data_IF_479407657979
#
_entry.id   IF_479407657979
#
_cell.length_a   1.000
_cell.length_b   1.000
_cell.length_c   1.000
_cell.angle_alpha   90.00
_cell.angle_beta   90.00
_cell.angle_gamma   90.00
#
_symmetry.space_group_name_H-M   'P 1'
#
loop_
_entity.id
_entity.type
_entity.pdbx_description
1 polymer ?
#
# COMPACT_ATOMS: atom_id res chain seq x y z
N UNK A 1 -17.86 21.62 -4.27
CA UNK A 1 -16.43 21.49 -4.32
C UNK A 1 -15.57 21.08 -5.61
N UNK A 2 -15.06 21.33 -5.99
CA UNK A 2 -14.55 20.91 -7.60
C UNK A 2 -13.20 20.07 -7.13
N UNK A 3 -12.95 18.76 -7.90
CA UNK A 3 -11.50 18.76 -7.51
C UNK A 3 -10.99 18.39 -9.05
N UNK A 4 -9.73 18.88 -9.22
CA UNK A 4 -8.73 19.18 -10.25
C UNK A 4 -7.60 18.37 -10.11
N UNK A 5 -7.35 17.33 -10.52
CA UNK A 5 -5.86 16.63 -10.25
C UNK A 5 -4.88 16.14 -11.74
N UNK A 6 -3.63 16.54 -11.35
CA UNK A 6 -2.88 16.27 -12.53
C UNK A 6 -2.46 14.85 -12.45
N UNK A 7 -3.37 13.28 -13.65
CA UNK A 7 -3.27 12.11 -13.23
C UNK A 7 -1.64 11.82 -14.56
N UNK A 8 -0.89 11.04 -13.99
CA UNK A 8 0.11 10.55 -15.19
C UNK A 8 -0.66 9.62 -16.24
N UNK A 9 -0.29 10.12 -17.12
CA UNK A 9 -0.91 9.75 -18.90
C UNK A 9 -1.31 8.15 -19.01
N UNK A 10 -0.71 7.10 -17.94
CA UNK A 10 -0.58 5.62 -18.11
C UNK A 10 -1.65 5.53 -16.90
N UNK A 11 -2.11 6.17 -16.19
CA UNK A 11 -3.49 6.22 -15.41
C UNK A 11 -4.01 6.89 -15.79
N UNK A 12 -4.14 7.88 -16.80
CA UNK A 12 -5.56 8.10 -17.13
C UNK A 12 -5.91 7.31 -18.40
N UNK A 13 -4.64 7.13 -19.05
CA UNK A 13 -5.47 5.77 -20.28
C UNK A 13 -6.04 4.59 -19.47
N UNK A 14 -5.91 4.45 -18.40
CA UNK A 14 -6.39 3.25 -17.46
C UNK A 14 -7.95 3.93 -17.31
N UNK A 15 -8.21 4.68 -16.60
CA UNK A 15 -9.55 5.47 -16.14
C UNK A 15 -10.33 5.39 -17.50
N UNK A 16 -10.06 6.27 -18.39
CA UNK A 16 -10.34 6.02 -19.90
C UNK A 16 -11.13 4.16 -20.61
N UNK A 17 -10.34 3.50 -20.24
CA UNK A 17 -10.57 2.19 -20.67
C UNK A 17 -11.45 1.52 -19.84
N UNK A 18 -11.30 2.10 -18.42
CA UNK A 18 -12.57 1.69 -17.47
C UNK A 18 -13.64 2.36 -17.58
N UNK A 19 -13.45 3.52 -17.90
CA UNK A 19 -15.26 4.00 -17.69
C UNK A 19 -15.96 3.68 -19.38
N UNK A 20 -15.11 3.44 -20.27
CA UNK A 20 -15.56 2.82 -21.64
C UNK A 20 -15.73 1.44 -21.43
N UNK A 21 -15.67 0.98 -20.72
CA UNK A 21 -16.08 -0.80 -20.16
C UNK A 21 -17.08 -0.46 -19.25
N UNK A 22 -17.26 -0.22 -18.23
CA UNK A 22 -18.25 0.14 -17.84
C UNK A 22 -19.40 1.02 -18.22
N UNK A 23 -19.53 1.98 -19.06
CA UNK A 23 -20.24 2.87 -19.46
C UNK A 23 -20.72 3.88 -18.88
N UNK A 24 -19.06 4.37 -18.08
CA UNK A 24 -19.48 5.49 -17.26
C UNK A 24 -18.57 6.84 -17.42
N UNK A 25 -19.34 8.11 -17.38
CA UNK A 25 -18.33 9.23 -17.83
C UNK A 25 -17.73 9.50 -16.96
N UNK A 26 -16.03 9.43 -17.21
CA UNK A 26 -14.87 10.07 -16.26
C UNK A 26 -15.22 9.92 -15.34
N UNK A 27 -15.78 10.85 -14.38
CA UNK A 27 -16.52 11.82 -13.54
C UNK A 27 -17.27 10.80 -12.31
N UNK A 28 -18.11 10.36 -13.22
CA UNK A 28 -18.57 9.00 -12.16
C UNK A 28 -18.16 8.15 -12.18
N UNK A 29 -16.75 7.36 -12.86
CA UNK A 29 -15.58 6.54 -12.44
C UNK A 29 -15.04 6.91 -11.29
N UNK A 30 -15.01 8.48 -11.63
CA UNK A 30 -13.69 8.93 -10.38
C UNK A 30 -14.88 9.22 -9.04
N UNK A 31 -16.13 9.34 -9.29
CA UNK A 31 -16.50 9.69 -7.67
C UNK A 31 -17.03 8.16 -7.35
N UNK A 32 -17.44 7.39 -7.62
CA UNK A 32 -17.30 6.00 -7.54
C UNK A 32 -15.95 5.25 -6.91
N UNK A 33 -14.99 5.30 -7.80
CA UNK A 33 -13.38 4.92 -7.20
C UNK A 33 -13.30 5.67 -5.68
N UNK A 34 -13.55 6.94 -5.34
CA UNK A 34 -13.33 7.52 -4.34
C UNK A 34 -14.70 6.88 -3.63
N UNK A 35 -15.66 6.77 -3.91
CA UNK A 35 -17.00 6.26 -2.51
C UNK A 35 -15.97 4.65 -2.47
N UNK A 36 -15.98 3.69 -3.08
CA UNK A 36 -15.41 2.67 -2.60
C UNK A 36 -14.07 3.04 -1.98
N UNK A 37 -12.96 3.70 -2.47
CA UNK A 37 -11.83 3.83 -1.39
C UNK A 37 -12.20 4.78 -0.18
N UNK A 38 -12.85 5.55 0.15
CA UNK A 38 -13.63 6.14 1.46
C UNK A 38 -14.04 5.09 2.26
N UNK A 39 -14.59 4.03 1.74
CA UNK A 39 -15.66 3.32 2.32
C UNK A 39 -14.36 2.68 2.86
N UNK A 40 -13.79 1.70 2.27
CA UNK A 40 -12.67 0.65 2.52
C UNK A 40 -11.81 1.10 3.57
N UNK A 41 -11.12 2.28 3.81
CA UNK A 41 -10.23 3.19 4.38
C UNK A 41 -11.82 3.65 6.01
N UNK A 42 -12.57 3.85 5.86
CA UNK A 42 -13.53 3.39 7.08
C UNK A 42 -13.96 2.40 7.74
N UNK A 43 -14.07 1.15 6.78
CA UNK A 43 -14.20 -0.07 7.39
C UNK A 43 -12.46 -0.54 7.55
N UNK A 44 -11.40 -0.32 7.22
CA UNK A 44 -10.27 -0.37 8.08
C UNK A 44 -9.90 0.10 8.84
N UNK A 45 -10.03 1.43 9.52
CA UNK A 45 -10.35 2.20 10.33
C UNK A 45 -11.28 1.70 11.94
N UNK A 46 -12.01 0.74 11.57
CA UNK A 46 -12.73 -0.11 11.85
C UNK A 46 -12.07 -1.55 12.74
N UNK A 47 -11.16 -1.55 12.32
CA UNK A 47 -10.29 -2.83 12.32
C UNK A 47 -11.07 -3.93 11.72
N UNK A 48 -12.07 -3.52 10.52
CA UNK A 48 -12.55 -4.61 9.56
C UNK A 48 -11.42 -4.82 8.62
N UNK A 49 -11.55 -6.14 7.80
CA UNK A 49 -10.66 -6.25 6.57
C UNK A 49 -11.60 -5.90 5.71
N UNK A 50 -11.45 -5.64 4.31
CA UNK A 50 -11.95 -5.68 3.10
C UNK A 50 -11.55 -6.23 2.30
N UNK A 51 -12.86 -7.27 1.45
CA UNK A 51 -12.41 -8.43 0.62
C UNK A 51 -13.45 -8.34 -0.12
N UNK A 52 -12.66 -9.19 -1.37
CA UNK A 52 -14.10 -9.18 -2.62
C UNK A 52 -14.40 -10.53 -2.33
N UNK A 53 -15.62 -10.76 -2.04
CA UNK A 53 -16.38 -11.41 -1.97
C UNK A 53 -17.44 -12.16 -3.27
N UNK A 54 -17.24 -13.38 -3.54
CA UNK A 54 -17.98 -14.12 -4.34
C UNK A 54 -19.55 -14.02 -4.14
N UNK A 55 -20.12 -13.53 -5.00
CA UNK A 55 -21.62 -13.39 -4.88
C UNK A 55 -22.40 -14.74 -5.16
N UNK A 56 -22.13 -15.38 -5.54
CA UNK A 56 -22.92 -16.58 -5.02
C UNK A 56 -22.54 -18.24 -4.06
N UNK A 57 -21.15 -17.84 -3.77
CA UNK A 57 -20.69 -19.22 -2.73
C UNK A 57 -20.56 -17.79 -1.14
N UNK A 58 -20.52 -16.74 -1.28
CA UNK A 58 -20.12 -16.01 -0.02
C UNK A 58 -18.81 -16.39 0.49
N UNK A 59 -17.82 -17.01 -0.26
CA UNK A 59 -16.45 -17.05 -0.20
C UNK A 59 -15.45 -16.06 -0.42
N UNK A 60 -14.39 -15.38 0.27
CA UNK A 60 -13.50 -14.65 0.26
C UNK A 60 -12.32 -14.94 -1.19
N UNK A 61 -12.86 -14.02 -2.12
CA UNK A 61 -11.88 -14.44 -3.85
C UNK A 61 -10.76 -13.86 -3.66
N UNK A 62 -10.69 -12.77 -2.88
CA UNK A 62 -9.37 -11.41 -2.99
C UNK A 62 -9.27 -11.03 -1.65
N UNK A 63 -8.14 -11.06 -1.21
CA UNK A 63 -7.87 -9.20 -0.04
C UNK A 63 -7.58 -8.17 -0.04
N UNK A 64 -8.30 -7.19 -0.35
CA UNK A 64 -8.13 -6.08 -1.27
C UNK A 64 -6.63 -5.18 0.19
N UNK A 65 -5.39 -5.14 -0.42
CA UNK A 65 -4.07 -4.63 -0.06
C UNK A 65 -3.88 -3.74 -0.47
N UNK A 66 -3.54 -2.38 -0.33
CA UNK A 66 -2.76 -1.31 -0.07
C UNK A 66 -2.11 -0.71 0.85
N UNK A 67 -1.00 -0.15 0.08
CA UNK A 67 0.13 0.61 1.01
C UNK A 67 -0.80 1.25 2.46
N UNK A 68 -1.92 2.26 2.22
CA UNK A 68 -2.61 2.72 3.26
C UNK A 68 -3.58 1.81 3.39
N UNK A 69 -3.70 1.14 3.48
CA UNK A 69 -4.59 0.22 4.30
C UNK A 69 -3.76 -0.81 5.15
N UNK A 70 -2.59 -1.42 4.44
CA UNK A 70 -1.84 -1.97 5.28
C UNK A 70 -1.10 -0.80 6.63
N UNK A 71 -0.89 0.22 6.40
CA UNK A 71 -0.62 0.83 7.30
C UNK A 71 -1.55 1.42 8.42
N UNK A 72 -3.13 1.38 7.78
CA UNK A 72 -3.90 1.42 8.96
C UNK A 72 -4.21 -0.23 9.74
N UNK A 73 -4.40 -1.13 9.47
CA UNK A 73 -4.38 -2.49 10.05
C UNK A 73 -3.21 -2.59 10.87
N UNK A 74 -1.63 -1.75 10.63
CA UNK A 74 -0.81 -2.15 11.70
C UNK A 74 -0.86 -1.16 12.88
N UNK A 75 -1.15 0.07 12.48
CA UNK A 75 -1.41 1.09 13.47
C UNK A 75 -3.06 0.36 14.39
N UNK A 76 -3.60 -0.63 14.46
CA UNK A 76 -4.57 -0.85 15.15
C UNK A 76 -4.15 -2.07 15.33
N UNK A 77 -3.24 -2.64 15.43
CA UNK A 77 -2.51 -4.11 15.73
C UNK A 77 -1.17 -3.86 16.16
N UNK A 78 -1.19 -2.79 17.43
CA UNK A 78 0.04 -2.63 17.55
C UNK A 78 0.79 -3.73 18.60
N UNK A 79 1.76 -4.54 18.03
CA UNK A 79 2.21 -5.58 18.96
C UNK A 79 3.67 -5.60 19.49
N UNK A 80 2.99 -4.92 21.22
CA UNK A 80 4.14 -5.00 21.56
C UNK A 80 5.47 -6.19 21.69
N UNK A 81 6.54 -5.74 21.79
CA UNK A 81 7.57 -6.54 21.70
C UNK A 81 8.10 -6.61 23.32
N UNK A 82 7.69 -7.78 23.34
CA UNK A 82 8.92 -8.10 25.31
C UNK A 82 10.13 -8.19 25.16
N UNK A 83 10.63 -7.33 25.33
CA UNK A 83 12.26 -7.60 25.44
C UNK A 83 12.72 -7.44 26.58
N UNK A 84 13.67 -8.54 26.93
CA UNK A 84 14.30 -8.96 28.11
C UNK A 84 15.25 -7.42 28.17
N UNK A 85 15.87 -7.28 29.06
CA UNK A 85 16.97 -6.74 29.78
C UNK A 85 18.45 -6.83 28.92
N UNK A 86 18.38 -8.18 29.31
CA UNK A 86 19.73 -8.27 28.01
C UNK A 86 19.84 -8.06 26.76
N UNK A 87 18.35 -8.14 26.04
CA UNK A 87 17.93 -7.85 24.49
C UNK A 87 17.79 -6.29 24.67
N UNK A 88 17.40 -5.29 25.58
CA UNK A 88 17.69 -4.09 25.60
C UNK A 88 19.18 -3.72 25.48
N UNK A 89 20.02 -4.17 26.30
CA UNK A 89 21.67 -3.98 26.41
C UNK A 89 22.03 -4.22 24.97
N UNK A 90 21.60 -5.48 24.29
CA UNK A 90 22.68 -5.73 22.98
C UNK A 90 21.81 -5.29 22.27
N UNK A 91 20.76 -4.46 22.20
CA UNK A 91 20.31 -3.64 21.13
C UNK A 91 21.13 -2.17 20.93
N UNK A 92 21.32 -1.60 22.58
CA UNK A 92 22.30 -0.69 22.97
C UNK A 92 23.29 -0.52 22.05
N UNK A 93 24.19 -1.72 22.20
CA UNK A 93 25.24 -1.83 21.94
C UNK A 93 25.74 -1.96 20.62
N UNK A 94 24.86 -2.89 19.76
CA UNK A 94 24.51 -2.63 18.20
C UNK A 94 24.12 -1.26 17.64
N UNK A 95 23.20 -0.34 18.48
CA UNK A 95 23.17 0.50 17.93
C UNK A 95 24.47 1.69 17.85
N UNK A 96 25.23 1.81 18.88
CA UNK A 96 26.49 2.14 19.23
C UNK A 96 27.64 1.33 18.10
N UNK A 97 27.37 0.43 17.70
CA UNK A 97 28.65 -0.19 16.90
C UNK A 97 27.78 -0.97 16.04
N UNK A 98 27.34 -0.03 14.85
CA UNK A 98 26.61 -0.46 13.57
C UNK A 98 27.49 -1.28 12.58
N UNK A 99 26.98 -2.93 12.78
CA UNK A 99 27.81 -3.59 12.08
C UNK A 99 27.66 -3.31 10.49
N UNK A 100 29.24 -3.07 9.16
CA UNK A 100 28.55 -2.36 7.70
C UNK A 100 27.78 -3.76 7.26
N UNK A 101 27.06 -3.23 6.39
CA UNK A 101 26.02 -4.36 5.20
C UNK A 101 27.08 -5.18 4.85
N UNK A 102 26.20 -6.44 5.08
CA UNK A 102 26.88 -7.27 4.36
C UNK A 102 26.74 -7.41 2.94
N UNK A 103 27.57 -8.57 2.39
CA UNK A 103 27.47 -8.81 0.63
C UNK A 103 25.73 -8.84 0.43
N UNK A 104 25.29 -9.26 0.67
CA UNK A 104 23.83 -9.79 0.34
C UNK A 104 22.65 -8.75 0.57
N UNK A 105 23.23 -8.10 1.56
CA UNK A 105 22.32 -6.54 1.44
C UNK A 105 22.89 -5.55 0.82
N UNK A 106 23.82 -5.16 0.64
CA UNK A 106 24.76 -4.13 -0.46
C UNK A 106 23.75 -4.92 -2.13
N UNK A 107 24.18 -5.66 -2.00
CA UNK A 107 23.74 -6.51 -3.77
C UNK A 107 21.85 -6.17 -3.76
N UNK A 108 21.51 -6.55 -2.39
CA UNK A 108 19.76 -5.84 -2.71
C UNK A 108 19.41 -4.58 -2.54
N UNK A 109 19.84 -3.80 -2.01
CA UNK A 109 20.30 -2.22 -1.52
C UNK A 109 20.49 -1.93 -3.49
N UNK A 110 21.55 -2.53 -3.96
CA UNK A 110 22.24 -2.02 -5.28
C UNK A 110 20.52 -2.24 -6.51
N UNK A 111 19.76 -3.52 -6.27
CA UNK A 111 18.48 -3.71 -7.01
C UNK A 111 17.80 -3.14 -6.51
N UNK A 112 17.25 -2.49 -5.52
CA UNK A 112 16.00 -1.57 -5.23
C UNK A 112 16.58 -0.04 -5.75
N UNK A 113 17.54 0.15 -5.76
CA UNK A 113 18.11 1.49 -5.82
C UNK A 113 18.53 1.67 -7.40
N UNK A 114 18.65 0.89 -8.27
CA UNK A 114 18.44 0.42 -9.70
C UNK A 114 17.17 0.68 -10.19
N UNK A 115 16.11 -0.19 -9.62
CA UNK A 115 14.79 -0.42 -10.07
C UNK A 115 14.39 1.55 -10.10
N UNK A 116 14.26 1.27 -8.64
CA UNK A 116 13.70 3.19 -8.67
C UNK A 116 14.41 4.37 -9.33
N UNK A 117 15.80 4.27 -9.92
CA UNK A 117 16.17 4.75 -10.80
C UNK A 117 15.77 4.87 -12.47
N UNK A 118 15.22 3.63 -12.64
CA UNK A 118 14.87 2.97 -13.97
C UNK A 118 13.24 3.59 -14.27
N UNK A 119 12.76 4.17 -12.54
CA UNK A 119 11.25 4.34 -12.67
C UNK A 119 11.22 5.61 -13.25
N UNK A 120 12.45 6.75 -12.81
CA UNK A 120 12.37 8.20 -12.63
C UNK A 120 12.93 9.02 -14.08
N UNK A 121 13.64 7.68 -15.24
CA UNK A 121 13.77 8.09 -16.21
C UNK A 121 13.12 7.62 -17.59
N UNK A 122 11.54 6.59 -16.99
CA UNK A 122 11.00 6.64 -18.24
C UNK A 122 9.40 7.33 -17.80
N UNK A 123 8.98 7.95 -17.06
CA UNK A 123 8.22 9.03 -16.91
C UNK A 123 8.65 10.34 -16.84
#
# INVERSE_FOLDING_TARGET
MRLEATIPDSRGNAVLKAAEELGLSRSQLIDEALALFLKAVTEAKRGRRVVVVDPETSETVIELSSPTLTALEWALNPQPLKLSGAEIAKMQALAESPAPPNKRLKAAGKSYGAATKRKRRSG
#
